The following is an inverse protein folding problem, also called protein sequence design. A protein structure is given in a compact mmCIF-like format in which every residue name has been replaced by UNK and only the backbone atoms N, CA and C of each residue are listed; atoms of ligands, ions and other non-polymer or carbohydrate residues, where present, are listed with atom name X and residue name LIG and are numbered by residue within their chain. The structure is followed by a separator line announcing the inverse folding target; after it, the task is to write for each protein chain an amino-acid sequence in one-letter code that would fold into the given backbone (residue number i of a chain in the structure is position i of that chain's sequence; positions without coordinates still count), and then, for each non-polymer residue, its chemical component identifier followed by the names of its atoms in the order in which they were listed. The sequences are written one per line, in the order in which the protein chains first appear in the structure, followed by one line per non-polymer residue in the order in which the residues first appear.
data_IF_438990406348
#
_entry.id   IF_438990406348
#
_cell.length_a   1.000
_cell.length_b   1.000
_cell.length_c   1.000
_cell.angle_alpha   90.00
_cell.angle_beta   90.00
_cell.angle_gamma   90.00
#
_symmetry.space_group_name_H-M   'P 1'
#
loop_
_entity.id
_entity.type
_entity.pdbx_description
1 polymer ?
#
# COMPACT_ATOMS: atom_id res chain seq x y z
N UNK A 1 -15.98 36.52 55.82
CA UNK A 1 -16.89 37.00 56.85
C UNK A 1 -17.62 35.92 57.33
N UNK A 2 -17.08 34.75 57.75
CA UNK A 2 -17.49 34.56 59.54
C UNK A 2 -19.29 33.71 58.87
N UNK A 3 -19.32 32.84 59.46
CA UNK A 3 -18.63 31.41 60.51
C UNK A 3 -19.60 29.93 60.03
N UNK A 4 -19.08 28.83 60.57
CA UNK A 4 -19.55 28.50 62.12
C UNK A 4 -20.43 27.73 62.33
N UNK A 5 -21.38 26.83 62.67
CA UNK A 5 -21.28 26.29 63.44
C UNK A 5 -22.04 24.66 63.71
N UNK A 6 -21.16 24.23 64.47
CA UNK A 6 -21.85 22.35 65.29
C UNK A 6 -23.23 22.48 66.07
N UNK A 7 -23.22 20.98 65.74
CA UNK A 7 -23.40 20.51 67.39
C UNK A 7 -24.21 18.94 67.10
N UNK A 8 -23.55 17.94 67.52
CA UNK A 8 -24.54 16.78 67.92
C UNK A 8 -24.71 17.31 69.52
N UNK A 9 -25.36 16.09 70.00
CA UNK A 9 -25.15 14.45 70.21
C UNK A 9 -26.59 14.15 70.57
N UNK A 10 -26.52 12.95 70.64
CA UNK A 10 -26.89 11.86 72.54
C UNK A 10 -28.26 10.76 71.96
N UNK A 11 -27.89 9.60 72.16
CA UNK A 11 -28.22 8.40 73.31
C UNK A 11 -29.77 8.26 73.69
N UNK A 12 -29.89 7.11 73.85
CA UNK A 12 -30.85 6.55 74.58
C UNK A 12 -31.20 5.22 73.87
N UNK A 13 -30.54 4.05 75.16
CA UNK A 13 -30.81 2.87 74.96
C UNK A 13 -31.59 2.25 75.13
N UNK A 14 -32.68 0.83 75.08
CA UNK A 14 -33.32 0.50 76.01
C UNK A 14 -33.67 -0.88 75.63
N UNK A 15 -33.49 -1.90 76.13
CA UNK A 15 -33.03 -3.39 75.90
C UNK A 15 -34.78 -3.80 76.24
N UNK A 16 -34.93 -4.68 75.85
CA UNK A 16 -35.81 -5.90 76.00
C UNK A 16 -35.70 -7.16 75.95
N UNK A 17 -35.28 -8.32 76.30
CA UNK A 17 -35.41 -9.44 76.28
C UNK A 17 -36.60 -10.47 75.99
N UNK A 18 -36.61 -11.40 75.32
CA UNK A 18 -38.02 -12.42 75.79
C UNK A 18 -37.36 -13.66 74.81
N UNK A 19 -37.52 -14.44 75.21
CA UNK A 19 -37.14 -16.58 75.35
C UNK A 19 -38.16 -16.82 74.50
N UNK A 20 -38.07 -17.61 73.42
CA UNK A 20 -38.13 -18.75 73.03
C UNK A 20 -38.96 -19.56 71.83
N UNK A 21 -38.61 -20.42 71.35
CA UNK A 21 -39.64 -21.51 70.57
C UNK A 21 -38.40 -22.11 69.58
N UNK A 22 -37.69 -23.13 69.57
CA UNK A 22 -37.31 -23.93 68.65
C UNK A 22 -38.21 -24.79 68.43
N UNK A 23 -38.22 -25.09 66.78
CA UNK A 23 -38.89 -26.22 65.87
C UNK A 23 -37.20 -26.53 65.07
N UNK A 24 -36.59 -27.04 64.91
CA UNK A 24 -35.88 -27.80 63.76
C UNK A 24 -36.54 -28.47 63.05
N UNK A 25 -36.71 -28.03 61.84
CA UNK A 25 -36.67 -28.32 60.37
C UNK A 25 -35.65 -28.84 59.87
N UNK A 26 -35.54 -30.59 59.76
CA UNK A 26 -33.99 -30.46 59.00
C UNK A 26 -34.62 -30.61 57.42
N UNK A 27 -34.03 -29.40 56.71
CA UNK A 27 -34.23 -29.71 55.01
C UNK A 27 -33.49 -30.14 54.93
N UNK A 28 -32.55 -31.71 54.28
CA UNK A 28 -31.91 -32.08 53.89
C UNK A 28 -31.87 -31.11 52.27
N UNK A 29 -30.70 -30.73 52.16
CA UNK A 29 -30.09 -29.93 51.01
C UNK A 29 -29.27 -31.21 50.37
N UNK A 30 -30.23 -30.76 49.38
CA UNK A 30 -29.65 -32.52 48.58
C UNK A 30 -28.30 -30.90 47.58
N UNK A 31 -26.86 -31.33 47.34
CA UNK A 31 -26.58 -30.99 46.53
C UNK A 31 -27.22 -31.02 45.09
N UNK A 32 -27.65 -29.75 44.69
CA UNK A 32 -27.69 -29.86 43.36
C UNK A 32 -26.32 -29.64 42.23
N UNK A 33 -25.93 -30.73 42.02
CA UNK A 33 -25.16 -31.08 40.86
C UNK A 33 -24.85 -29.59 39.96
N UNK A 34 -24.37 -28.95 39.79
CA UNK A 34 -23.89 -27.92 39.06
C UNK A 34 -23.55 -28.15 37.72
N UNK A 35 -24.76 -28.75 36.92
CA UNK A 35 -24.45 -29.04 35.50
C UNK A 35 -23.97 -27.90 35.18
N UNK A 36 -22.65 -28.61 34.49
CA UNK A 36 -21.68 -27.39 33.62
C UNK A 36 -22.46 -26.82 32.82
N UNK A 37 -23.06 -25.49 32.46
CA UNK A 37 -23.49 -24.91 31.54
C UNK A 37 -22.51 -24.95 30.45
N UNK A 38 -23.10 -25.81 29.58
CA UNK A 38 -22.28 -25.66 27.95
C UNK A 38 -22.58 -24.17 27.50
N UNK A 39 -21.09 -23.84 27.32
CA UNK A 39 -21.10 -22.16 26.93
C UNK A 39 -21.79 -22.97 25.86
N UNK A 40 -22.77 -22.46 24.76
CA UNK A 40 -23.25 -22.47 23.73
C UNK A 40 -22.19 -21.33 22.93
N UNK A 41 -21.43 -21.87 22.60
CA UNK A 41 -20.44 -20.97 21.70
C UNK A 41 -21.25 -20.71 20.32
N UNK A 42 -20.56 -19.84 20.02
CA UNK A 42 -21.16 -19.84 18.26
C UNK A 42 -21.10 -20.71 17.50
N UNK A 43 -22.38 -21.29 16.66
CA UNK A 43 -22.21 -22.26 15.91
C UNK A 43 -22.75 -22.13 14.52
N UNK A 44 -22.18 -22.92 13.82
CA UNK A 44 -22.34 -23.23 12.07
C UNK A 44 -23.54 -24.52 12.11
N UNK A 45 -23.87 -24.43 11.11
CA UNK A 45 -25.20 -25.25 10.76
C UNK A 45 -24.42 -26.53 9.32
N UNK A 46 -24.09 -28.05 9.41
CA UNK A 46 -23.88 -28.55 8.29
C UNK A 46 -24.64 -29.37 8.30
N UNK A 47 -25.63 -29.32 6.93
CA UNK A 47 -26.49 -30.44 6.26
C UNK A 47 -25.81 -32.02 5.84
N UNK A 48 -26.24 -33.12 6.46
CA UNK A 48 -25.49 -34.16 6.67
C UNK A 48 -26.00 -34.71 4.78
N UNK A 49 -24.62 -35.39 4.74
CA UNK A 49 -24.87 -36.12 3.56
C UNK A 49 -25.39 -37.74 3.49
N UNK A 50 -25.48 -37.95 1.98
CA UNK A 50 -25.64 -39.51 2.32
C UNK A 50 -24.36 -40.18 2.23
N UNK A 51 -24.73 -41.32 3.72
CA UNK A 51 -22.72 -41.95 3.82
C UNK A 51 -21.90 -41.03 5.17
N UNK A 52 -23.36 -40.11 5.46
CA UNK A 52 -22.00 -39.19 6.60
C UNK A 52 -21.76 -39.70 7.80
N UNK A 53 -20.88 -40.37 8.83
CA UNK A 53 -20.96 -40.28 10.37
C UNK A 53 -20.48 -38.65 11.10
N UNK A 54 -21.11 -39.24 12.08
CA UNK A 54 -20.19 -37.95 13.30
C UNK A 54 -18.80 -38.06 13.11
N UNK A 55 -18.49 -39.43 12.78
CA UNK A 55 -16.66 -39.10 12.82
C UNK A 55 -15.95 -38.28 11.65
N UNK A 56 -16.78 -38.84 10.83
CA UNK A 56 -16.08 -37.97 9.28
C UNK A 56 -16.40 -36.86 8.99
N UNK A 57 -17.85 -36.39 9.51
CA UNK A 57 -18.28 -34.75 9.62
C UNK A 57 -16.94 -34.35 11.02
N UNK A 58 -16.42 -34.83 12.02
CA UNK A 58 -15.80 -34.50 12.67
C UNK A 58 -14.31 -34.52 11.88
N UNK A 59 -14.14 -35.60 11.45
CA UNK A 59 -12.20 -35.57 10.97
C UNK A 59 -12.44 -34.70 9.40
N UNK A 60 -13.41 -34.35 9.00
CA UNK A 60 -13.22 -32.98 7.56
C UNK A 60 -13.43 -32.06 7.93
N UNK A 61 -14.29 -31.52 9.06
CA UNK A 61 -14.67 -30.06 9.60
C UNK A 61 -14.36 -29.96 10.53
N UNK A 62 -13.81 -30.76 11.80
CA UNK A 62 -13.68 -29.95 13.25
C UNK A 62 -11.48 -30.36 13.25
N UNK A 63 -11.03 -29.58 14.39
CA UNK A 63 -9.70 -29.71 14.29
C UNK A 63 -9.21 -31.24 14.50
N UNK A 64 -10.02 -32.03 14.62
CA UNK A 64 -9.77 -33.81 14.81
C UNK A 64 -10.67 -34.73 14.90
N UNK A 65 -10.87 -35.77 14.48
CA UNK A 65 -11.79 -37.02 14.39
C UNK A 65 -12.78 -37.62 15.85
N UNK A 66 -11.79 -36.69 16.79
CA UNK A 66 -12.37 -37.15 18.32
C UNK A 66 -13.36 -36.10 18.84
N UNK A 67 -13.47 -34.67 17.88
CA UNK A 67 -14.55 -34.40 18.10
C UNK A 67 -15.74 -34.63 17.72
N UNK A 68 -15.89 -36.00 17.68
CA UNK A 68 -17.09 -36.22 17.03
C UNK A 68 -17.67 -36.49 17.93
N UNK A 69 -17.81 -36.65 19.25
CA UNK A 69 -17.95 -37.02 20.74
C UNK A 69 -18.92 -35.73 21.45
N UNK A 70 -18.25 -34.82 21.07
CA UNK A 70 -18.52 -33.54 21.53
C UNK A 70 -19.89 -32.69 20.52
N UNK A 71 -19.72 -33.35 19.18
CA UNK A 71 -20.99 -33.24 17.94
C UNK A 71 -22.33 -33.99 18.43
N UNK A 72 -21.96 -35.12 18.86
CA UNK A 72 -23.02 -35.84 19.18
C UNK A 72 -23.92 -35.58 20.91
N UNK A 73 -23.40 -34.98 21.38
CA UNK A 73 -23.25 -34.27 22.61
C UNK A 73 -24.20 -32.77 22.47
N UNK A 74 -24.09 -31.77 21.76
CA UNK A 74 -24.31 -30.84 21.02
C UNK A 74 -25.43 -31.13 20.06
N UNK A 75 -25.57 -32.14 19.85
CA UNK A 75 -26.49 -32.23 18.41
C UNK A 75 -27.71 -33.56 18.99
N UNK A 76 -27.16 -34.33 19.93
CA UNK A 76 -27.91 -35.28 21.10
C UNK A 76 -28.55 -36.10 19.68
N UNK A 77 -27.13 -36.60 19.05
CA UNK A 77 -27.74 -37.74 17.84
C UNK A 77 -27.21 -38.81 18.38
N UNK A 78 -28.63 -39.77 18.28
CA UNK A 78 -28.44 -41.33 18.95
C UNK A 78 -27.95 -42.41 18.39
N UNK A 79 -27.85 -42.22 16.87
CA UNK A 79 -26.83 -43.38 15.75
C UNK A 79 -25.77 -42.81 15.73
N UNK A 80 -24.48 -41.98 15.82
CA UNK A 80 -23.22 -41.88 15.26
C UNK A 80 -22.44 -42.15 14.17
N UNK A 81 -23.06 -43.37 13.89
CA UNK A 81 -22.30 -44.25 12.63
C UNK A 81 -23.85 -43.79 11.82
N UNK A 82 -24.36 -43.62 11.48
CA UNK A 82 -25.68 -43.52 10.64
C UNK A 82 -26.69 -42.21 10.69
N UNK A 83 -26.19 -41.74 10.03
CA UNK A 83 -26.75 -39.62 9.92
C UNK A 83 -27.82 -40.37 8.87
N UNK A 84 -28.94 -39.81 8.99
CA UNK A 84 -29.96 -39.60 8.03
C UNK A 84 -29.79 -38.03 7.12
N UNK A 85 -29.63 -38.32 5.51
CA UNK A 85 -28.91 -36.92 5.01
C UNK A 85 -30.38 -36.10 5.13
N UNK A 86 -29.64 -34.58 5.18
CA UNK A 86 -30.36 -33.67 5.32
C UNK A 86 -30.65 -32.95 6.44
N UNK A 87 -29.97 -34.00 8.09
CA UNK A 87 -30.18 -33.78 9.11
C UNK A 87 -29.18 -33.04 9.76
N UNK A 88 -29.55 -31.57 10.04
CA UNK A 88 -28.96 -30.00 10.45
C UNK A 88 -28.19 -30.41 11.36
N UNK A 89 -26.77 -30.37 11.29
CA UNK A 89 -25.74 -30.49 12.69
C UNK A 89 -25.33 -29.53 13.23
N UNK A 90 -25.32 -29.03 14.37
CA UNK A 90 -24.56 -27.91 15.18
C UNK A 90 -22.67 -28.39 15.01
N UNK A 91 -22.10 -27.39 14.19
CA UNK A 91 -20.74 -27.74 14.51
C UNK A 91 -20.18 -25.90 15.12
N UNK A 92 -19.53 -26.39 16.31
CA UNK A 92 -18.79 -25.12 17.19
C UNK A 92 -18.00 -24.30 16.30
N UNK A 93 -18.11 -23.35 16.23
CA UNK A 93 -16.82 -22.22 15.51
C UNK A 93 -16.07 -22.39 15.31
N UNK A 94 -15.30 -22.66 17.21
CA UNK A 94 -14.36 -22.46 17.21
C UNK A 94 -13.21 -24.01 17.07
N UNK A 95 -14.00 -24.75 17.19
CA UNK A 95 -13.90 -26.18 16.98
C UNK A 95 -13.67 -26.48 15.19
N UNK A 96 -14.00 -25.55 14.44
CA UNK A 96 -13.69 -25.15 13.23
C UNK A 96 -12.26 -25.87 12.09
N UNK A 97 -11.96 -26.57 11.66
CA UNK A 97 -10.56 -26.83 11.01
C UNK A 97 -10.29 -25.69 10.04
N UNK A 98 -9.47 -25.31 10.20
CA UNK A 98 -8.67 -24.24 9.31
C UNK A 98 -7.46 -24.66 8.48
N UNK A 99 -7.54 -23.88 7.33
CA UNK A 99 -6.74 -24.67 6.15
C UNK A 99 -5.80 -23.42 7.00
N UNK A 100 -4.21 -23.57 6.29
CA UNK A 100 -3.51 -22.47 6.20
C UNK A 100 -3.55 -21.89 4.54
N UNK A 101 -3.56 -20.33 4.57
CA UNK A 101 -3.11 -20.07 2.89
C UNK A 101 -1.76 -19.53 3.01
N UNK A 102 -1.04 -19.25 2.09
CA UNK A 102 -0.04 -17.99 1.60
C UNK A 102 -0.29 -17.23 0.61
N UNK A 103 0.92 -16.32 0.49
CA UNK A 103 0.86 -14.97 -0.37
C UNK A 103 2.05 -15.35 -0.94
N UNK A 104 1.50 -14.57 -2.43
CA UNK A 104 2.48 -14.79 -3.35
C UNK A 104 3.52 -13.81 -3.32
N UNK A 105 4.74 -13.59 -3.56
CA UNK A 105 5.43 -12.45 -4.07
C UNK A 105 5.63 -12.05 -5.85
N UNK A 106 5.03 -10.78 -5.83
CA UNK A 106 4.59 -10.70 -7.19
C UNK A 106 5.36 -9.21 -7.90
N UNK A 107 6.28 -8.62 -7.27
CA UNK A 107 7.49 -7.81 -7.23
C UNK A 107 8.10 -7.37 -6.01
N UNK A 108 9.37 -7.52 -6.58
CA UNK A 108 10.69 -7.19 -5.36
C UNK A 108 11.65 -6.42 -6.29
N UNK A 109 11.76 -5.06 -5.70
CA UNK A 109 12.53 -4.05 -6.01
C UNK A 109 13.51 -4.07 -5.19
N UNK A 110 15.00 -3.15 -5.42
CA UNK A 110 15.84 -3.15 -3.94
C UNK A 110 15.94 -4.06 -3.22
N UNK A 111 16.17 -3.63 -1.70
CA UNK A 111 16.60 -4.55 -0.89
C UNK A 111 15.66 -4.98 -0.29
N UNK A 112 14.93 -6.16 0.10
CA UNK A 112 13.71 -6.79 0.70
C UNK A 112 14.60 -8.11 1.72
N UNK A 113 13.61 -8.54 2.36
CA UNK A 113 14.19 -9.75 3.06
C UNK A 113 12.98 -9.90 3.73
N UNK A 114 13.13 -11.56 3.66
CA UNK A 114 11.68 -12.50 4.43
C UNK A 114 12.33 -13.06 5.68
N UNK A 115 11.86 -12.94 6.92
CA UNK A 115 12.29 -13.61 8.05
C UNK A 115 11.29 -14.89 7.48
N UNK A 116 11.84 -15.85 8.05
CA UNK A 116 11.32 -17.51 8.10
C UNK A 116 12.50 -18.47 8.91
N UNK A 117 12.16 -19.33 10.18
CA UNK A 117 13.11 -20.31 10.57
C UNK A 117 14.43 -19.61 11.72
N UNK A 118 13.73 -18.86 12.03
CA UNK A 118 14.50 -17.73 12.88
C UNK A 118 15.76 -16.61 12.29
N UNK A 119 15.94 -16.78 10.86
CA UNK A 119 16.91 -15.86 10.29
C UNK A 119 15.63 -14.66 9.06
N UNK A 120 17.01 -13.54 8.72
CA UNK A 120 16.34 -13.39 7.98
C UNK A 120 16.97 -13.82 5.77
N UNK A 121 16.40 -13.80 5.06
CA UNK A 121 16.96 -14.06 3.80
C UNK A 121 16.29 -13.06 2.98
N UNK A 122 17.20 -12.86 1.70
CA UNK A 122 17.17 -12.45 0.96
C UNK A 122 15.11 -12.77 -0.16
N UNK A 123 14.57 -11.67 -0.53
CA UNK A 123 13.22 -12.02 -1.08
C UNK A 123 13.22 -11.80 -2.21
N UNK A 124 12.55 -12.69 -3.44
CA UNK A 124 12.70 -12.96 -4.65
C UNK A 124 11.03 -13.09 -5.18
N UNK A 125 10.93 -12.75 -6.60
CA UNK A 125 9.78 -12.56 -7.22
C UNK A 125 9.28 -14.29 -6.87
N UNK A 126 7.83 -14.34 -7.29
CA UNK A 126 6.99 -15.59 -6.89
C UNK A 126 7.19 -16.27 -5.67
N UNK A 127 8.06 -15.99 -4.53
CA UNK A 127 8.46 -16.34 -3.29
C UNK A 127 6.98 -16.73 -2.86
N UNK A 128 6.75 -18.06 -2.20
CA UNK A 128 5.56 -18.32 -1.42
C UNK A 128 5.92 -17.55 -0.09
N UNK A 129 4.93 -16.54 0.81
CA UNK A 129 5.20 -16.39 2.50
C UNK A 129 3.99 -17.21 2.93
N UNK A 130 4.36 -17.64 3.80
CA UNK A 130 3.20 -18.39 5.00
C UNK A 130 3.04 -17.87 6.38
N UNK A 131 1.76 -18.41 7.03
CA UNK A 131 1.52 -17.43 7.89
C UNK A 131 2.55 -17.59 8.99
N UNK A 132 3.20 -16.20 10.44
CA UNK A 132 4.28 -16.32 10.89
C UNK A 132 5.52 -15.91 10.14
N UNK A 133 5.09 -15.40 8.78
CA UNK A 133 6.53 -14.75 8.53
C UNK A 133 6.28 -13.48 8.29
N UNK A 134 7.68 -13.00 7.85
CA UNK A 134 7.54 -11.31 7.90
C UNK A 134 8.33 -10.92 6.73
N UNK A 135 8.33 -9.69 6.40
CA UNK A 135 8.61 -8.93 5.25
C UNK A 135 9.68 -7.79 5.67
N UNK A 136 10.37 -7.58 5.58
CA UNK A 136 11.08 -6.09 5.26
C UNK A 136 11.85 -5.48 4.34
N UNK A 137 11.82 -4.20 4.08
CA UNK A 137 12.07 -3.29 2.70
C UNK A 137 13.16 -2.31 3.60
N UNK A 138 13.92 -2.30 2.44
CA UNK A 138 14.91 -1.36 3.14
C UNK A 138 14.85 -0.13 2.29
N UNK A 139 16.08 0.84 2.80
CA UNK A 139 15.35 2.54 2.08
C UNK A 139 15.70 2.60 0.59
N UNK A 140 15.68 1.53 -0.38
CA UNK A 140 15.38 1.70 -1.65
C UNK A 140 14.71 0.53 -1.98
N UNK A 141 14.00 -0.08 -1.11
CA UNK A 141 13.20 -1.70 -1.29
C UNK A 141 11.54 -1.34 -1.37
N UNK A 142 10.98 -2.25 -2.42
CA UNK A 142 9.74 -2.27 -2.70
C UNK A 142 9.55 -3.82 -2.49
N UNK A 143 8.48 -3.98 -2.25
CA UNK A 143 7.74 -5.66 -2.46
C UNK A 143 6.16 -5.72 -2.45
N UNK A 144 5.45 -6.13 -3.33
CA UNK A 144 4.11 -6.38 -3.61
C UNK A 144 3.61 -7.93 -3.32
N UNK A 145 2.73 -7.85 -2.38
CA UNK A 145 2.41 -9.41 -2.17
C UNK A 145 1.03 -9.55 -3.05
N UNK A 146 0.55 -10.36 -3.37
CA UNK A 146 -0.87 -11.05 -3.74
C UNK A 146 -1.42 -12.12 -3.00
N UNK A 147 -2.79 -12.06 -2.69
CA UNK A 147 -3.24 -13.17 -1.32
C UNK A 147 -4.42 -14.21 -2.76
N UNK A 148 -4.40 -15.48 -2.39
CA UNK A 148 -5.22 -16.24 -3.14
C UNK A 148 -6.57 -15.71 -3.86
N UNK A 149 -7.33 -14.89 -3.45
CA UNK A 149 -8.49 -13.56 -3.59
C UNK A 149 -8.08 -12.13 -4.34
N UNK A 150 -6.86 -12.03 -5.11
CA UNK A 150 -6.24 -11.07 -5.82
C UNK A 150 -5.97 -9.77 -4.99
N UNK A 151 -6.64 -9.70 -3.74
CA UNK A 151 -5.76 -8.87 -2.88
C UNK A 151 -4.55 -8.44 -2.94
N UNK A 152 -3.85 -7.29 -3.59
CA UNK A 152 -2.47 -6.77 -3.21
C UNK A 152 -2.30 -6.03 -2.13
N UNK A 153 -1.18 -5.96 -2.01
CA UNK A 153 -0.63 -5.28 -0.61
C UNK A 153 0.91 -4.47 -1.09
N UNK A 154 1.50 -3.79 -1.00
CA UNK A 154 2.47 -2.89 -1.19
C UNK A 154 3.05 -2.40 -0.48
N UNK A 155 4.57 -2.79 -0.19
CA UNK A 155 5.49 -2.58 1.13
C UNK A 155 6.32 -1.55 0.66
N UNK A 156 6.33 -0.28 0.89
CA UNK A 156 7.55 0.96 -0.23
C UNK A 156 8.58 1.15 0.77
N UNK A 157 9.74 1.88 0.87
CA UNK A 157 10.81 2.08 1.75
C UNK A 157 10.53 1.65 3.23
N UNK A 158 11.70 0.76 3.75
CA UNK A 158 11.48 1.12 5.39
C UNK A 158 10.80 0.21 6.10
N UNK A 159 9.73 -0.68 5.66
CA UNK A 159 8.26 -0.83 6.35
C UNK A 159 8.85 -2.46 6.25
N UNK A 160 7.70 -3.01 6.69
CA UNK A 160 7.68 -4.10 7.96
C UNK A 160 6.21 -4.52 7.95
N UNK A 161 6.11 -6.13 7.78
CA UNK A 161 4.94 -6.52 7.91
C UNK A 161 4.96 -8.26 8.41
N UNK A 162 4.02 -8.30 9.44
CA UNK A 162 3.92 -9.82 9.36
C UNK A 162 2.82 -10.73 8.98
N UNK A 163 2.85 -11.51 8.43
CA UNK A 163 1.92 -12.29 8.04
C UNK A 163 1.35 -12.83 9.02
N UNK A 164 0.14 -12.15 10.20
CA UNK A 164 0.33 -12.97 11.34
C UNK A 164 -0.88 -14.23 11.65
N UNK A 165 -2.27 -14.10 10.49
CA UNK A 165 -3.02 -15.24 10.48
C UNK A 165 -3.30 -14.84 9.10
N UNK A 166 -3.04 -16.05 8.08
CA UNK A 166 -3.78 -16.15 6.50
C UNK A 166 -4.19 -17.65 6.88
N UNK A 167 -5.61 -17.79 6.89
CA UNK A 167 -6.56 -19.13 7.25
C UNK A 167 -7.69 -18.97 6.34
N UNK A 168 -8.66 -20.07 5.82
CA UNK A 168 -9.82 -20.33 5.53
C UNK A 168 -10.17 -21.09 6.29
N UNK A 169 -11.61 -21.58 6.99
CA UNK A 169 -12.05 -22.34 7.51
C UNK A 169 -12.64 -22.91 6.55
N UNK A 170 -12.37 -24.18 6.52
CA UNK A 170 -12.76 -25.29 5.33
C UNK A 170 -14.55 -25.55 5.36
N UNK A 171 -14.96 -25.65 6.27
CA UNK A 171 -16.70 -26.06 5.94
C UNK A 171 -17.28 -24.84 5.49
N UNK A 172 -17.04 -23.69 5.93
CA UNK A 172 -17.62 -22.17 5.76
C UNK A 172 -16.63 -21.84 4.14
N UNK A 173 -15.24 -21.98 4.41
CA UNK A 173 -15.03 -21.00 3.49
C UNK A 173 -14.56 -19.53 4.04
N UNK A 174 -14.92 -19.25 4.61
CA UNK A 174 -14.59 -18.29 5.73
C UNK A 174 -13.04 -17.94 5.37
N UNK A 175 -12.67 -16.44 4.93
CA UNK A 175 -10.90 -16.05 5.08
C UNK A 175 -10.96 -15.14 6.25
N UNK A 176 -9.62 -15.36 7.48
CA UNK A 176 -9.41 -14.96 8.55
C UNK A 176 -8.05 -14.35 8.36
N UNK A 177 -7.46 -13.03 7.45
CA UNK A 177 -6.62 -12.51 7.62
C UNK A 177 -5.98 -11.45 8.33
N UNK A 178 -4.98 -11.46 8.80
CA UNK A 178 -4.40 -10.33 10.11
C UNK A 178 -3.25 -10.30 9.44
N UNK A 179 -2.67 -8.83 9.03
CA UNK A 179 -1.25 -8.91 9.36
C UNK A 179 -0.65 -7.29 10.31
N UNK A 180 0.47 -7.79 10.76
CA UNK A 180 0.94 -6.40 11.33
C UNK A 180 1.93 -5.92 10.98
N UNK A 181 1.86 -4.80 10.74
CA UNK A 181 2.73 -3.26 10.66
C UNK A 181 3.41 -2.95 11.74
N UNK A 182 4.84 -3.05 11.89
CA UNK A 182 5.62 -2.71 12.75
C UNK A 182 6.42 -1.75 12.61
N UNK A 183 6.89 -1.23 11.52
CA UNK A 183 7.13 0.13 11.11
C UNK A 183 7.02 0.16 9.37
N UNK A 184 6.81 1.67 9.24
CA UNK A 184 6.57 1.79 7.61
C UNK A 184 5.14 1.84 7.18
N UNK A 185 4.93 1.74 6.29
CA UNK A 185 3.82 1.65 5.41
C UNK A 185 3.64 0.74 4.60
N UNK A 186 1.82 0.08 4.36
CA UNK A 186 1.44 -0.51 3.93
C UNK A 186 0.05 -0.27 3.30
N UNK A 187 0.11 -0.21 1.69
CA UNK A 187 -0.57 0.10 0.94
C UNK A 187 -1.29 -1.41 0.28
N UNK A 188 -2.36 -1.03 0.59
CA UNK A 188 -3.69 -2.15 0.52
C UNK A 188 -4.82 -1.89 -0.55
N UNK A 189 -4.84 -2.96 -1.36
CA UNK A 189 -6.37 -3.34 -2.59
C UNK A 189 -7.28 -4.13 -2.20
N UNK A 190 -7.91 -4.47 -1.56
CA UNK A 190 -8.51 -5.50 -1.02
C UNK A 190 -9.51 -6.07 -1.39
N UNK A 191 -9.93 -6.81 -2.13
CA UNK A 191 -10.93 -7.55 -3.30
C UNK A 191 -12.62 -7.43 -1.79
N UNK A 192 -13.07 -7.21 -2.11
CA UNK A 192 -14.54 -7.40 -1.75
C UNK A 192 -14.77 -8.89 -0.95
N UNK A 193 -14.81 -8.63 0.37
CA UNK A 193 -14.99 -9.45 1.00
C UNK A 193 -16.64 -10.35 1.02
N UNK A 194 -16.37 -11.69 0.55
CA UNK A 194 -18.04 -12.09 -0.20
C UNK A 194 -18.61 -12.84 1.18
N UNK A 195 -18.43 -13.00 2.48
CA UNK A 195 -18.78 -13.90 3.54
C UNK A 195 -19.20 -12.63 4.81
N UNK A 196 -20.11 -12.28 5.13
CA UNK A 196 -20.20 -11.78 6.76
C UNK A 196 -18.97 -11.87 7.63
N UNK A 197 -18.51 -12.92 7.92
CA UNK A 197 -17.47 -13.30 8.86
C UNK A 197 -16.54 -13.33 8.46
N UNK A 198 -15.76 -12.81 7.27
CA UNK A 198 -14.52 -12.33 6.70
C UNK A 198 -13.85 -11.62 7.28
N UNK A 199 -12.33 -12.06 7.78
CA UNK A 199 -12.11 -10.84 8.18
C UNK A 199 -10.82 -10.16 7.00
N UNK A 200 -10.38 -9.02 7.26
CA UNK A 200 -8.86 -8.59 6.71
C UNK A 200 -8.79 -7.47 7.63
N UNK A 201 -7.39 -7.56 8.11
CA UNK A 201 -7.25 -6.60 10.03
C UNK A 201 -5.60 -5.94 9.28
N UNK A 202 -5.30 -5.02 9.05
CA UNK A 202 -4.04 -4.63 9.47
C UNK A 202 -4.43 -4.18 10.74
N UNK A 203 -3.29 -4.60 11.20
CA UNK A 203 -2.84 -4.44 12.52
C UNK A 203 -1.44 -3.15 12.80
N UNK A 204 -1.78 -2.56 13.58
CA UNK A 204 -0.11 -1.62 14.23
C UNK A 204 -0.06 -2.02 16.05
N UNK A 205 1.14 -0.99 16.06
CA UNK A 205 1.28 -1.37 17.57
C UNK A 205 -0.18 -0.73 18.67
N UNK A 206 -0.55 0.35 17.99
CA UNK A 206 -1.57 1.10 19.05
C UNK A 206 -2.95 0.76 18.32
N UNK A 207 -3.42 0.12 17.38
CA UNK A 207 -3.95 0.26 16.56
C UNK A 207 -4.74 -1.03 15.51
N UNK A 208 -5.95 -1.33 14.68
CA UNK A 208 -6.33 -2.40 14.38
C UNK A 208 -7.41 -1.78 13.02
N UNK A 209 -7.10 -1.69 12.16
CA UNK A 209 -7.70 -1.09 11.13
C UNK A 209 -8.20 -2.45 10.15
N UNK A 210 -9.31 -2.92 10.37
CA UNK A 210 -10.71 -3.40 9.92
C UNK A 210 -11.07 -3.14 8.10
N UNK A 211 -11.15 -3.98 7.37
CA UNK A 211 -11.96 -3.77 6.39
C UNK A 211 -12.75 -4.63 5.53
N UNK A 212 -14.01 -4.29 4.79
CA UNK A 212 -14.59 -5.19 3.57
C UNK A 212 -14.43 -4.82 2.33
N UNK A 213 -13.30 -4.81 1.69
CA UNK A 213 -13.41 -4.30 0.47
C UNK A 213 -13.08 -2.77 0.41
N UNK A 214 -11.49 -2.77 0.17
CA UNK A 214 -10.96 -0.78 0.66
C UNK A 214 -9.78 -1.02 -0.59
N UNK A 215 -9.63 0.26 -0.88
CA UNK A 215 -8.55 0.59 -1.05
C UNK A 215 -7.83 1.78 -0.47
N UNK A 216 -6.62 1.42 0.69
CA UNK A 216 -6.50 2.19 1.97
C UNK A 216 -4.79 2.04 2.22
N UNK A 217 -4.68 2.75 2.40
CA UNK A 217 -2.95 3.05 3.71
C UNK A 217 -3.23 3.04 5.05
N UNK A 218 -1.74 2.70 5.46
CA UNK A 218 -1.74 2.24 6.93
C UNK A 218 -0.14 2.35 6.82
N UNK A 219 0.27 3.30 7.76
CA UNK A 219 1.39 4.39 8.11
C UNK A 219 1.76 4.15 9.64
N UNK A 220 2.31 3.45 10.12
CA UNK A 220 3.15 3.80 11.26
C UNK A 220 4.36 4.39 11.65
N UNK A 221 4.82 5.66 11.77
CA UNK A 221 5.72 6.31 12.26
C UNK A 221 6.59 5.30 13.19
N UNK A 222 7.18 4.61 13.45
CA UNK A 222 8.10 3.92 14.91
C UNK A 222 9.07 4.66 14.86
N UNK A 223 9.51 5.19 14.50
CA UNK A 223 10.94 6.73 14.39
C UNK A 223 10.76 7.84 15.08
N UNK A 224 9.49 8.24 14.82
CA UNK A 224 8.82 9.45 15.26
C UNK A 224 7.99 9.31 16.46
N UNK A 225 6.12 10.08 16.01
CA UNK A 225 5.62 9.82 17.48
C UNK A 225 5.05 8.71 17.87
N UNK A 226 5.29 7.99 17.35
CA UNK A 226 4.79 6.72 17.39
C UNK A 226 3.14 6.52 17.08
N UNK A 227 2.88 7.57 16.13
CA UNK A 227 1.66 7.95 15.23
C UNK A 227 1.30 6.72 14.27
N UNK A 228 -0.07 6.54 14.14
CA UNK A 228 -0.73 5.48 13.27
C UNK A 228 -1.71 6.03 11.95
N UNK A 229 -1.31 6.75 11.22
CA UNK A 229 -2.51 7.06 9.97
C UNK A 229 -2.81 6.07 9.33
N UNK A 230 -4.13 6.39 8.57
CA UNK A 230 -4.84 5.34 7.94
C UNK A 230 -5.70 6.29 7.31
N UNK A 231 -5.02 6.13 5.33
CA UNK A 231 -5.90 6.89 4.64
C UNK A 231 -6.71 6.28 4.57
N UNK A 232 -8.16 6.14 3.42
CA UNK A 232 -9.09 5.40 2.65
C UNK A 232 -9.07 6.14 1.04
N UNK A 233 -9.24 5.20 0.31
CA UNK A 233 -9.01 5.94 -0.92
C UNK A 233 -10.47 5.20 -1.67
N UNK A 234 -10.88 4.10 -1.55
CA UNK A 234 -12.12 3.93 -1.93
C UNK A 234 -12.88 2.76 -0.53
N UNK A 235 -13.79 2.85 -0.74
CA UNK A 235 -14.70 2.24 0.59
C UNK A 235 -14.61 2.48 2.15
N UNK A 236 -14.75 1.51 2.92
CA UNK A 236 -14.38 2.49 4.50
C UNK A 236 -13.47 1.31 5.33
N UNK A 237 -13.00 2.09 5.77
CA UNK A 237 -12.43 1.32 7.02
C UNK A 237 -12.96 1.37 8.72
N UNK A 238 -12.75 0.75 9.14
CA UNK A 238 -12.97 0.39 11.06
C UNK A 238 -11.73 0.77 11.98
N UNK A 239 -11.05 1.89 12.05
CA UNK A 239 -10.23 2.12 12.80
C UNK A 239 -10.32 2.02 14.52
N UNK A 240 -9.70 1.17 15.26
CA UNK A 240 -10.65 1.11 16.79
C UNK A 240 -9.27 0.98 17.39
N UNK A 241 -8.27 1.72 18.35
CA UNK A 241 -7.82 1.51 19.03
C UNK A 241 -7.38 -0.07 19.84
N UNK A 242 -6.53 -0.29 20.35
CA UNK A 242 -6.22 -2.02 20.38
C UNK A 242 -7.04 -2.58 21.70
N UNK A 243 -6.96 -1.57 22.47
CA UNK A 243 -7.70 -1.65 24.46
C UNK A 243 -9.25 -1.44 23.58
N UNK A 244 -9.38 -1.14 22.99
CA UNK A 244 -11.05 -0.52 22.82
C UNK A 244 -11.47 -0.90 21.08
N UNK A 245 -11.77 -2.26 20.99
CA UNK A 245 -11.93 -2.69 19.74
C UNK A 245 -13.41 -2.76 19.55
N UNK A 246 -14.27 -2.31 20.65
CA UNK A 246 -15.30 -1.90 20.14
C UNK A 246 -15.91 -1.16 19.68
N UNK A 247 -15.23 0.30 19.93
CA UNK A 247 -15.05 1.56 19.66
C UNK A 247 -14.92 1.75 18.49
N UNK A 248 -14.97 1.11 16.82
CA UNK A 248 -14.31 1.52 16.14
C UNK A 248 -14.72 2.93 15.31
N UNK A 249 -14.00 3.75 14.93
CA UNK A 249 -14.26 5.18 14.24
C UNK A 249 -14.55 4.42 12.43
N UNK A 250 -15.25 4.71 11.88
CA UNK A 250 -15.58 4.57 10.74
C UNK A 250 -14.52 5.75 9.84
N UNK A 251 -13.73 5.00 9.68
CA UNK A 251 -13.06 6.03 8.03
C UNK A 251 -13.65 6.05 6.51
N UNK A 252 -14.32 6.54 5.78
CA UNK A 252 -15.08 6.54 4.59
C UNK A 252 -13.73 6.59 3.74
N UNK A 253 -14.19 6.64 1.97
CA UNK A 253 -13.12 6.92 1.39
C UNK A 253 -13.19 8.73 1.05
N UNK A 254 -11.32 9.26 0.95
CA UNK A 254 -11.45 10.39 0.98
C UNK A 254 -10.90 11.16 2.18
N UNK A 255 -11.30 10.00 2.78
CA UNK A 255 -10.83 10.82 4.56
C UNK A 255 -9.55 9.72 5.23
N UNK A 256 -9.11 10.60 6.05
CA UNK A 256 -7.86 9.91 6.38
C UNK A 256 -7.95 10.18 8.09
N UNK A 257 -7.50 9.23 8.81
CA UNK A 257 -7.54 9.00 10.32
C UNK A 257 -6.10 8.96 11.04
N UNK A 258 -5.82 9.81 12.12
CA UNK A 258 -4.51 9.68 12.68
C UNK A 258 -4.63 9.01 14.21
N UNK A 259 -3.93 8.03 14.80
CA UNK A 259 -4.14 7.38 16.21
C UNK A 259 -3.11 7.86 16.64
N UNK A 260 -2.92 8.30 18.03
CA UNK A 260 -1.58 8.12 18.95
C UNK A 260 -1.25 7.06 19.05
N UNK A 261 0.26 7.01 20.08
CA UNK A 261 0.91 5.71 20.29
C UNK A 261 0.20 5.18 21.65
N UNK A 262 -0.72 5.73 22.10
CA UNK A 262 -1.47 5.31 22.95
C UNK A 262 -3.02 4.98 22.67
N UNK A 263 -3.28 4.65 21.68
CA UNK A 263 -4.84 4.06 20.78
C UNK A 263 -5.38 4.91 20.67
N UNK A 264 -5.85 6.47 20.91
CA UNK A 264 -6.61 7.44 20.69
C UNK A 264 -6.30 7.57 19.08
N UNK A 265 -7.96 7.19 18.37
CA UNK A 265 -8.43 7.23 17.10
C UNK A 265 -8.77 9.19 16.96
N UNK A 266 -8.42 9.72 16.41
CA UNK A 266 -8.68 10.77 15.85
C UNK A 266 -10.11 10.80 14.77
N UNK A 267 -10.75 11.87 14.70
CA UNK A 267 -11.83 12.44 13.69
C UNK A 267 -11.12 11.93 12.57
N UNK A 268 -11.79 11.67 11.53
CA UNK A 268 -11.36 11.44 9.84
C UNK A 268 -11.22 13.02 9.89
N UNK A 269 -10.60 13.10 8.65
CA UNK A 269 -10.34 14.82 8.30
C UNK A 269 -10.25 14.27 6.78
N UNK A 270 -10.62 14.76 5.82
CA UNK A 270 -10.67 15.24 4.19
C UNK A 270 -9.28 14.80 4.14
N UNK A 271 -8.65 14.07 2.93
CA UNK A 271 -7.57 14.20 2.31
C UNK A 271 -7.57 15.00 1.04
N UNK A 272 -6.10 15.43 0.73
CA UNK A 272 -6.31 16.42 0.07
C UNK A 272 -6.23 15.77 -1.14
N UNK A 273 -6.87 16.35 -2.76
CA UNK A 273 -7.04 15.64 -3.86
C UNK A 273 -5.86 15.30 -4.53
N UNK A 274 -6.17 14.40 -5.63
CA UNK A 274 -4.46 14.56 -6.71
C UNK A 274 -4.14 15.48 -6.76
N UNK A 275 -3.06 15.40 -7.01
CA UNK A 275 -2.17 16.98 -7.40
C UNK A 275 -1.84 16.04 -9.14
N UNK A 276 -1.66 17.03 -10.13
CA UNK A 276 -1.78 17.43 -11.71
C UNK A 276 -0.36 17.51 -11.27
N UNK A 277 0.17 16.65 -12.44
CA UNK A 277 1.72 17.32 -12.82
C UNK A 277 1.36 18.67 -14.53
N UNK A 278 2.08 19.83 -14.52
CA UNK A 278 2.17 20.16 -15.33
C UNK A 278 2.62 19.91 -16.63
N UNK A 279 3.62 19.33 -16.88
CA UNK A 279 3.52 18.57 -18.57
C UNK A 279 3.83 16.88 -18.35
N UNK A 280 2.45 16.72 -18.22
CA UNK A 280 2.28 14.91 -18.12
C UNK A 280 2.52 14.61 -19.60
N UNK A 281 2.56 14.69 -20.34
CA UNK A 281 2.93 14.28 -21.71
C UNK A 281 4.28 14.76 -21.65
N UNK A 282 5.11 15.61 -21.40
CA UNK A 282 6.79 15.57 -21.80
C UNK A 282 7.04 13.97 -21.73
N UNK A 283 7.95 13.96 -23.30
CA UNK A 283 8.99 13.27 -23.01
C UNK A 283 10.41 13.09 -22.38
N UNK A 284 10.69 11.82 -21.23
CA UNK A 284 11.72 12.30 -20.52
C UNK A 284 12.91 12.25 -21.15
N UNK A 285 13.71 13.16 -21.62
CA UNK A 285 14.74 12.95 -22.49
C UNK A 285 16.08 13.42 -21.85
N UNK A 286 15.83 14.20 -20.79
CA UNK A 286 17.38 14.43 -19.94
C UNK A 286 18.16 13.45 -19.05
N UNK A 287 19.69 14.11 -18.69
CA UNK A 287 20.39 12.93 -17.88
C UNK A 287 19.41 12.22 -16.90
N UNK A 288 18.46 13.61 -16.06
CA UNK A 288 17.54 13.22 -15.04
C UNK A 288 15.77 13.30 -15.07
N UNK A 289 15.21 12.29 -14.96
CA UNK A 289 13.61 12.50 -15.34
C UNK A 289 13.34 13.75 -14.07
N UNK A 290 12.71 14.84 -14.34
CA UNK A 290 11.57 15.56 -13.78
C UNK A 290 10.50 15.79 -13.72
N UNK A 291 9.61 15.52 -13.01
CA UNK A 291 8.59 15.60 -12.88
C UNK A 291 7.72 17.26 -12.16
N UNK A 292 7.45 18.20 -12.54
CA UNK A 292 6.96 19.52 -12.06
C UNK A 292 5.08 19.29 -11.82
N UNK A 293 5.05 18.79 -10.25
CA UNK A 293 3.88 19.15 -9.70
C UNK A 293 2.90 20.44 -9.51
N UNK A 294 2.00 20.29 -9.90
CA UNK A 294 0.83 21.44 -9.81
C UNK A 294 0.87 21.85 -8.28
N UNK A 295 1.14 23.43 -7.45
CA UNK A 295 0.80 23.60 -6.42
C UNK A 295 -0.12 23.41 -6.21
N UNK A 296 -0.40 22.78 -4.89
CA UNK A 296 -1.92 22.08 -4.14
C UNK A 296 -2.28 22.92 -3.06
N UNK A 297 -3.13 23.89 -2.48
CA UNK A 297 -3.40 24.53 -1.36
C UNK A 297 -3.26 23.73 -0.23
N UNK A 298 -3.11 23.75 0.78
CA UNK A 298 -2.69 22.57 2.14
C UNK A 298 -1.33 21.79 1.76
N UNK A 299 -0.83 21.66 0.44
CA UNK A 299 0.20 20.77 0.41
C UNK A 299 1.30 20.72 1.08
N UNK A 300 1.59 19.96 2.00
CA UNK A 300 3.17 20.21 2.90
C UNK A 300 4.45 19.66 1.87
N UNK A 301 4.08 18.60 1.25
CA UNK A 301 5.15 17.80 0.72
C UNK A 301 4.08 17.23 -0.31
N UNK A 302 5.02 16.40 -1.51
CA UNK A 302 4.58 15.68 -2.53
C UNK A 302 5.13 14.15 -2.77
N UNK A 303 4.63 12.92 -2.74
CA UNK A 303 5.59 11.91 -2.96
C UNK A 303 5.01 11.16 -4.20
N UNK A 304 5.80 10.96 -5.30
CA UNK A 304 6.07 10.30 -6.45
C UNK A 304 6.83 9.00 -6.05
N UNK A 305 5.69 8.19 -6.87
CA UNK A 305 6.73 6.94 -7.02
C UNK A 305 6.87 6.46 -8.57
N UNK A 306 7.54 5.94 -9.19
CA UNK A 306 7.80 5.27 -10.12
C UNK A 306 7.53 3.69 -10.17
N UNK A 307 6.50 3.39 -11.07
CA UNK A 307 5.81 1.72 -11.83
C UNK A 307 6.33 1.41 -12.44
N UNK A 308 6.54 -0.37 -13.47
CA UNK A 308 6.46 -0.72 -14.56
C UNK A 308 5.23 -0.69 -15.20
N UNK A 309 3.93 -0.51 -14.36
CA UNK A 309 2.82 -1.01 -14.79
C UNK A 309 1.64 -0.22 -14.50
N UNK A 310 0.81 -0.11 -14.95
CA UNK A 310 -0.26 1.01 -14.64
C UNK A 310 -0.66 0.54 -13.48
N UNK A 311 -1.05 -0.44 -12.92
CA UNK A 311 -1.13 -0.83 -11.50
C UNK A 311 -0.48 -0.64 -10.51
N UNK A 312 0.67 -0.10 -10.94
CA UNK A 312 1.51 0.09 -9.66
C UNK A 312 1.80 -0.65 -8.58
N UNK A 313 1.98 -1.84 -9.29
CA UNK A 313 2.16 -3.17 -8.58
C UNK A 313 3.46 -3.56 -8.90
N UNK A 314 4.93 -3.09 -9.95
CA UNK A 314 6.21 -2.86 -9.77
C UNK A 314 6.74 -1.58 -9.79
N UNK A 315 6.95 -1.09 -8.32
CA UNK A 315 7.23 0.01 -7.79
C UNK A 315 8.43 -0.39 -8.27
N UNK A 316 9.65 0.77 -8.51
CA UNK A 316 10.99 0.34 -8.30
C UNK A 316 11.49 1.76 -7.95
N UNK A 317 11.02 2.96 -7.77
CA UNK A 317 11.61 4.17 -7.29
C UNK A 317 10.79 5.14 -6.82
N UNK A 318 10.76 5.77 -5.53
CA UNK A 318 10.19 6.71 -4.93
C UNK A 318 10.87 7.95 -4.48
N UNK A 319 10.42 9.05 -4.43
CA UNK A 319 10.73 10.53 -3.74
C UNK A 319 9.71 11.15 -2.91
N UNK A 320 9.74 11.87 -1.95
CA UNK A 320 9.55 12.81 -0.95
C UNK A 320 9.76 14.09 -1.19
N UNK A 321 9.49 15.02 -1.57
CA UNK A 321 10.07 16.55 -2.09
C UNK A 321 8.77 17.57 -1.44
N UNK A 322 9.31 18.55 -0.61
CA UNK A 322 8.55 20.08 -0.12
C UNK A 322 8.41 20.88 -1.57
N UNK A 323 9.35 20.53 -2.34
CA UNK A 323 9.68 21.46 -3.62
C UNK A 323 8.51 20.83 -4.61
N UNK A 324 7.72 21.37 -5.27
CA UNK A 324 7.01 21.30 -6.68
C UNK A 324 7.70 20.24 -7.65
N UNK A 325 8.95 20.23 -7.32
CA UNK A 325 9.93 19.37 -8.88
C UNK A 325 10.56 18.43 -7.89
N UNK A 326 10.35 17.07 -8.44
CA UNK A 326 10.92 16.02 -8.10
C UNK A 326 11.56 15.39 -9.21
N UNK A 327 12.47 14.45 -8.77
CA UNK A 327 13.93 14.25 -9.75
C UNK A 327 14.11 12.86 -9.47
N UNK A 328 14.22 12.30 -10.23
CA UNK A 328 15.07 11.21 -10.36
C UNK A 328 15.90 10.31 -10.96
N UNK A 329 17.06 9.95 -10.64
CA UNK A 329 18.25 9.75 -11.71
C UNK A 329 18.13 7.47 -12.12
N UNK A 330 19.06 7.83 -12.80
CA UNK A 330 19.24 6.22 -13.36
C UNK A 330 18.13 5.77 -13.90
N UNK A 331 17.30 6.58 -14.15
CA UNK A 331 15.72 5.63 -15.18
C UNK A 331 16.05 4.90 -16.45
N UNK A 332 16.81 4.22 -16.63
CA UNK A 332 16.18 3.36 -18.08
C UNK A 332 15.46 3.62 -19.23
N UNK A 333 15.95 3.41 -20.67
CA UNK A 333 15.08 4.29 -21.94
C UNK A 333 13.75 3.26 -21.42
N UNK A 334 12.73 3.20 -21.55
CA UNK A 334 11.66 2.36 -21.26
C UNK A 334 10.12 3.46 -21.50
N UNK A 335 8.83 2.49 -21.26
CA UNK A 335 7.39 3.14 -20.89
C UNK A 335 7.53 2.89 -19.40
N UNK A 336 6.77 4.05 -18.67
CA UNK A 336 6.42 4.01 -17.21
C UNK A 336 5.09 4.55 -16.57
N UNK A 337 5.16 4.28 -15.75
CA UNK A 337 4.00 4.97 -14.88
C UNK A 337 4.60 5.96 -13.56
N UNK A 338 4.09 7.07 -13.59
CA UNK A 338 4.59 7.97 -12.32
C UNK A 338 2.92 8.24 -11.69
N UNK A 339 3.04 7.66 -9.98
CA UNK A 339 2.07 8.11 -9.14
C UNK A 339 2.67 9.14 -8.35
N UNK A 340 1.41 10.21 -8.46
CA UNK A 340 1.81 11.58 -7.87
C UNK A 340 0.58 11.71 -6.50
N UNK A 341 1.23 11.99 -5.51
CA UNK A 341 0.20 12.16 -4.16
C UNK A 341 0.28 13.48 -3.93
N UNK A 342 -0.25 14.17 -3.02
CA UNK A 342 -0.17 15.64 -2.28
C UNK A 342 0.30 14.81 -0.40
N UNK A 343 1.04 15.38 0.29
CA UNK A 343 0.86 15.39 2.28
C UNK A 343 0.61 16.51 2.47
N UNK A 344 -1.18 16.86 3.13
CA UNK A 344 -0.78 17.27 3.89
C UNK A 344 0.01 17.53 5.43
N UNK A 345 -0.19 18.83 5.96
CA UNK A 345 0.34 19.44 7.47
C UNK A 345 0.33 17.90 8.85
N UNK A 346 -0.40 17.10 8.90
CA UNK A 346 -0.61 16.53 9.63
C UNK A 346 0.24 14.80 9.23
N UNK A 347 0.62 15.09 7.80
CA UNK A 347 1.25 13.96 7.31
C UNK A 347 0.28 12.82 6.41
N UNK A 348 -0.68 13.46 6.71
CA UNK A 348 -1.85 12.28 5.37
C UNK A 348 -1.83 12.50 3.98
N UNK A 349 -0.99 11.64 3.31
CA UNK A 349 -1.19 11.48 2.16
C UNK A 349 -2.50 11.27 1.70
N UNK A 350 -2.97 12.13 0.98
CA UNK A 350 -3.97 12.64 -0.02
C UNK A 350 -4.43 11.45 -1.46
N UNK A 351 -5.19 12.01 -2.19
CA UNK A 351 -5.54 11.07 -3.27
C UNK A 351 -4.47 10.91 -4.22
N UNK A 352 -4.25 9.49 -4.63
CA UNK A 352 -2.83 9.35 -5.97
C UNK A 352 -3.81 9.91 -7.34
N UNK A 353 -3.02 10.33 -8.43
CA UNK A 353 -3.04 10.11 -9.87
C UNK A 353 -1.98 9.80 -10.16
N UNK A 354 -2.03 8.82 -11.84
CA UNK A 354 -1.24 7.86 -12.35
C UNK A 354 -1.42 8.60 -13.46
N UNK A 355 0.16 9.00 -14.22
CA UNK A 355 0.23 9.01 -15.03
C UNK A 355 1.48 7.93 -16.14
N UNK A 356 0.75 7.94 -16.98
CA UNK A 356 2.19 7.14 -18.50
C UNK A 356 2.98 7.76 -18.73
N UNK A 357 4.25 8.07 -18.82
CA UNK A 357 5.48 8.70 -19.20
C UNK A 357 6.28 7.75 -19.97
N UNK A 358 6.89 8.31 -21.07
CA UNK A 358 7.86 7.64 -22.23
C UNK A 358 9.58 8.72 -21.40
N UNK A 359 10.58 6.95 -21.34
CA UNK A 359 12.30 7.70 -20.84
C UNK A 359 12.78 7.23 -22.25
N UNK A 360 13.24 8.84 -22.87
CA UNK A 360 14.27 8.60 -23.75
C UNK A 360 15.41 9.13 -23.56
N UNK A 361 16.23 8.62 -23.29
CA UNK A 361 17.80 9.35 -23.02
C UNK A 361 18.26 9.46 -24.38
N UNK A 362 18.02 10.99 -24.72
CA UNK A 362 18.96 11.39 -25.81
C UNK A 362 20.09 12.61 -25.81
N UNK A 363 20.82 12.61 -25.31
CA UNK A 363 22.06 13.72 -25.16
C UNK A 363 22.30 14.19 -26.67
N UNK A 364 22.38 15.93 -26.83
CA UNK A 364 23.09 16.35 -27.84
C UNK A 364 23.72 17.45 -27.14
N UNK A 365 24.83 17.63 -27.51
CA UNK A 365 25.93 18.36 -27.26
C UNK A 365 26.26 18.58 -28.74
N UNK A 366 26.28 20.04 -29.11
CA UNK A 366 26.73 20.71 -29.80
C UNK A 366 27.81 22.12 -29.65
N UNK A 367 29.21 22.10 -31.30
CA UNK A 367 29.68 23.15 -30.56
C UNK A 367 29.96 23.66 -32.21
N UNK A 368 30.59 25.18 -32.10
CA UNK A 368 31.10 25.41 -33.81
C UNK A 368 32.27 25.62 -33.26
N UNK A 369 33.11 25.50 -34.33
CA UNK A 369 34.69 26.41 -33.98
C UNK A 369 35.34 26.58 -35.45
N UNK A 370 36.36 27.87 -35.56
CA UNK A 370 36.60 28.17 -36.74
C UNK A 370 36.87 27.03 -37.47
N UNK A 371 37.40 27.23 -39.09
CA UNK A 371 37.86 25.91 -39.53
C UNK A 371 38.67 26.99 -40.56
N UNK A 372 39.38 26.48 -41.49
CA UNK A 372 40.54 26.87 -42.30
C UNK A 372 39.93 27.37 -43.69
N UNK A 373 38.90 26.64 -44.04
CA UNK A 373 37.85 28.13 -44.78
C UNK A 373 36.75 28.82 -44.47
N UNK A 374 36.13 28.03 -43.12
CA UNK A 374 34.73 28.59 -42.86
C UNK A 374 34.49 28.57 -41.59
N UNK A 375 33.12 27.86 -40.67
CA UNK A 375 33.14 27.30 -39.78
C UNK A 375 32.68 26.18 -39.69
N UNK A 376 33.44 25.28 -38.88
CA UNK A 376 33.03 23.53 -38.36
C UNK A 376 32.04 23.82 -37.25
N UNK A 377 30.69 23.16 -37.74
CA UNK A 377 30.41 23.06 -36.69
C UNK A 377 30.23 20.74 -36.61
N UNK A 378 30.11 20.90 -34.86
CA UNK A 378 30.34 19.65 -34.67
C UNK A 378 28.87 19.15 -33.85
N UNK A 379 28.61 17.77 -33.51
CA UNK A 379 27.61 17.35 -32.45
C UNK A 379 28.00 15.87 -32.36
N UNK A 380 27.43 15.36 -31.17
CA UNK A 380 27.40 14.51 -30.40
C UNK A 380 25.60 13.91 -29.85
N UNK A 381 24.94 13.22 -30.20
CA UNK A 381 24.51 12.56 -29.30
C UNK A 381 24.39 11.22 -28.48
N UNK A 382 24.16 11.25 -27.37
CA UNK A 382 23.97 10.00 -26.81
C UNK A 382 22.52 9.26 -26.97
N UNK A 383 22.36 8.12 -27.15
CA UNK A 383 21.21 7.33 -26.72
C UNK A 383 20.49 7.61 -28.28
N UNK A 384 20.67 8.16 -29.60
CA UNK A 384 20.20 8.04 -30.84
C UNK A 384 19.74 6.69 -31.78
N UNK A 385 20.98 5.68 -31.19
CA UNK A 385 20.91 4.73 -32.18
C UNK A 385 21.98 5.19 -33.16
N UNK A 386 22.27 3.97 -34.32
CA UNK A 386 23.14 4.40 -35.73
C UNK A 386 22.38 4.95 -36.72
N UNK A 387 21.08 4.90 -36.83
CA UNK A 387 20.34 5.32 -37.87
C UNK A 387 19.12 6.75 -37.71
N UNK A 388 20.35 7.40 -36.70
CA UNK A 388 20.29 8.97 -36.13
C UNK A 388 20.34 9.65 -37.25
N UNK A 389 19.53 10.73 -37.49
CA UNK A 389 19.73 11.60 -38.73
C UNK A 389 19.87 13.01 -37.86
N UNK A 390 20.28 13.95 -38.36
CA UNK A 390 20.20 15.37 -38.11
C UNK A 390 19.94 16.52 -38.93
N UNK A 391 18.97 17.33 -38.38
CA UNK A 391 18.99 18.34 -39.40
C UNK A 391 19.89 19.63 -38.34
N UNK A 392 20.41 20.42 -39.46
CA UNK A 392 21.16 21.42 -38.73
C UNK A 392 21.10 22.94 -39.07
N UNK A 393 20.46 24.03 -38.47
CA UNK A 393 20.02 24.65 -39.39
C UNK A 393 20.80 26.28 -38.74
N UNK A 394 21.53 26.90 -39.54
CA UNK A 394 21.97 28.33 -39.67
C UNK A 394 21.21 29.48 -40.02
N UNK A 395 21.21 30.35 -39.28
CA UNK A 395 20.24 32.04 -39.60
C UNK A 395 20.77 32.44 -39.19
N UNK A 396 20.98 34.26 -39.57
CA UNK A 396 20.97 35.34 -39.34
C UNK A 396 19.62 35.84 -38.04
N UNK A 397 18.91 34.89 -37.91
CA UNK A 397 17.73 35.47 -37.02
C UNK A 397 17.76 35.13 -35.68
N UNK A 398 17.63 35.18 -34.74
CA UNK A 398 17.54 34.03 -33.18
C UNK A 398 16.30 32.93 -33.53
N UNK A 399 15.54 33.38 -33.55
CA UNK A 399 14.59 32.42 -34.23
C UNK A 399 14.36 31.31 -34.98
N UNK A 400 15.71 31.24 -35.37
CA UNK A 400 16.12 30.71 -37.30
C UNK A 400 15.18 30.62 -37.81
N UNK A 401 14.33 31.90 -38.07
CA UNK A 401 13.39 32.28 -39.25
C UNK A 401 14.69 32.50 -40.36
N UNK A 402 13.60 32.29 -41.63
CA UNK A 402 14.80 32.49 -42.81
C UNK A 402 16.59 31.67 -42.79
N UNK A 403 16.66 30.83 -43.13
CA UNK A 403 17.97 30.07 -42.81
C UNK A 403 18.96 30.75 -43.67
N UNK A 404 19.90 30.74 -43.46
CA UNK A 404 21.14 30.92 -44.27
C UNK A 404 21.67 29.59 -44.55
N UNK A 405 21.62 28.13 -44.49
CA UNK A 405 21.77 26.78 -44.27
C UNK A 405 20.65 26.34 -43.33
N UNK A 406 20.02 25.62 -44.11
CA UNK A 406 18.73 24.26 -43.36
C UNK A 406 19.10 23.01 -44.17
N UNK A 407 20.19 22.66 -43.59
CA UNK A 407 20.31 20.82 -44.06
C UNK A 407 19.56 19.50 -43.02
N UNK A 408 19.01 18.94 -44.22
CA UNK A 408 18.01 17.55 -43.14
C UNK A 408 18.42 16.40 -43.64
N UNK A 409 18.31 15.10 -42.78
CA UNK A 409 19.41 13.67 -42.79
C UNK A 409 20.18 13.81 -42.81
N UNK A 410 21.02 14.70 -42.55
CA UNK A 410 22.62 14.43 -42.21
C UNK A 410 22.69 12.79 -41.15
N UNK A 411 23.74 12.16 -41.84
CA UNK A 411 24.32 11.18 -41.18
C UNK A 411 25.76 11.43 -40.57
N UNK A 412 26.35 12.53 -40.70
CA UNK A 412 27.16 13.32 -40.52
C UNK A 412 27.44 13.92 -38.81
N UNK A 413 28.11 13.56 -37.98
CA UNK A 413 28.13 14.30 -36.93
C UNK A 413 28.58 15.68 -36.92
N UNK A 414 28.82 16.07 -37.83
CA UNK A 414 30.12 17.60 -38.65
C UNK A 414 28.99 18.21 -39.67
N UNK A 415 28.89 19.10 -40.29
CA UNK A 415 29.05 20.17 -41.50
C UNK A 415 30.24 21.35 -41.04
N UNK A 416 30.69 21.69 -42.23
CA UNK A 416 31.70 22.97 -42.42
C UNK A 416 30.70 23.71 -43.70
N UNK A 417 30.77 24.82 -43.12
CA UNK A 417 29.78 26.01 -43.82
C UNK A 417 31.34 27.68 -44.15
N UNK A 418 31.44 26.86 -45.32
CA UNK A 418 31.82 28.38 -45.99
C UNK A 418 31.14 29.56 -46.17
N UNK A 419 32.65 30.34 -46.63
CA UNK A 419 32.11 31.73 -47.16
C UNK A 419 30.60 32.60 -46.83
N UNK A 420 30.60 32.39 -45.50
CA UNK A 420 29.62 33.19 -44.36
C UNK A 420 30.65 34.66 -44.04
N UNK A 421 28.92 35.55 -44.66
CA UNK A 421 29.23 36.94 -45.09
C UNK A 421 29.80 37.52 -42.90
N UNK A 422 30.32 38.44 -43.23
CA UNK A 422 30.33 39.36 -41.92
C UNK A 422 29.29 39.50 -40.82
N UNK A 423 28.94 38.96 -39.80
CA UNK A 423 27.92 39.13 -38.97
C UNK A 423 27.68 38.52 -38.27
N UNK A 424 26.03 38.68 -37.42
CA UNK A 424 26.01 37.36 -36.32
C UNK A 424 24.63 36.44 -36.78
N UNK A 425 25.03 35.29 -36.15
CA UNK A 425 24.79 34.05 -36.74
C UNK A 425 24.45 33.17 -35.56
N UNK A 426 23.07 32.50 -35.65
CA UNK A 426 22.31 31.78 -34.76
C UNK A 426 22.14 30.47 -35.56
N UNK A 427 22.20 29.24 -34.74
CA UNK A 427 22.33 28.02 -35.11
C UNK A 427 22.03 27.17 -34.21
N UNK A 428 21.03 25.48 -34.68
CA UNK A 428 20.92 24.72 -33.91
C UNK A 428 20.88 23.36 -34.61
N UNK A 429 21.08 22.33 -33.83
CA UNK A 429 21.08 20.68 -34.23
C UNK A 429 20.49 20.34 -33.72
N UNK A 430 19.63 19.38 -34.57
CA UNK A 430 18.57 18.25 -34.15
C UNK A 430 18.33 17.04 -34.45
N UNK A 431 18.66 16.45 -33.74
CA UNK A 431 18.37 15.02 -33.51
C UNK A 431 17.40 14.50 -33.86
N UNK A 432 17.25 13.65 -34.79
CA UNK A 432 15.86 12.63 -35.29
C UNK A 432 16.25 10.99 -35.03
N UNK A 433 15.42 10.29 -34.54
CA UNK A 433 15.83 9.03 -33.92
C UNK A 433 14.62 8.33 -34.52
N UNK A 434 14.63 6.82 -34.61
CA UNK A 434 13.22 6.10 -34.67
C UNK A 434 13.51 5.02 -34.04
N UNK A 435 13.23 4.69 -32.81
CA UNK A 435 13.02 3.43 -31.90
C UNK A 435 11.54 2.79 -31.35
N UNK A 436 11.85 1.59 -31.04
CA UNK A 436 10.36 0.95 -30.80
C UNK A 436 9.18 1.28 -31.27
N UNK A 437 9.22 1.64 -33.52
CA UNK A 437 8.11 2.05 -33.57
C UNK A 437 7.43 3.26 -33.44
N UNK A 438 8.39 4.12 -32.98
CA UNK A 438 8.19 5.80 -32.56
C UNK A 438 9.03 6.81 -33.08
N UNK A 439 9.01 7.96 -33.48
CA UNK A 439 10.09 8.76 -33.58
C UNK A 439 10.04 10.02 -32.60
N UNK A 440 11.44 10.02 -32.37
CA UNK A 440 11.89 10.96 -31.61
C UNK A 440 13.04 12.22 -32.31
N UNK A 441 12.84 13.56 -31.56
CA UNK A 441 13.69 14.48 -31.77
C UNK A 441 13.79 15.28 -30.74
N UNK A 442 14.91 15.83 -30.70
CA UNK A 442 15.77 16.52 -29.86
C UNK A 442 16.80 17.78 -30.82
N UNK A 443 16.52 18.97 -30.31
CA UNK A 443 16.86 20.50 -30.90
C UNK A 443 17.81 20.73 -29.52
N UNK A 444 18.86 20.80 -29.89
CA UNK A 444 20.37 21.81 -28.75
C UNK A 444 19.64 23.22 -28.90
N UNK A 445 20.20 23.87 -27.66
CA UNK A 445 19.73 25.11 -27.71
C UNK A 445 20.59 26.03 -28.58
N UNK A 446 19.52 26.97 -28.82
CA UNK A 446 20.09 28.07 -30.06
C UNK A 446 21.22 28.91 -29.69
N UNK A 447 22.59 28.32 -30.56
CA UNK A 447 23.60 29.08 -30.04
C UNK A 447 24.14 30.35 -30.85
N UNK A 448 25.02 31.38 -30.62
CA UNK A 448 25.60 32.25 -31.71
C UNK A 448 26.74 32.63 -31.40
N UNK A 449 27.34 32.92 -32.41
CA UNK A 449 28.41 33.40 -32.95
C UNK A 449 28.77 34.87 -33.90
N UNK A 450 29.38 35.53 -33.92
CA UNK A 450 30.19 36.98 -34.55
C UNK A 450 31.29 36.12 -35.31
N UNK A 451 30.78 36.89 -36.71
CA UNK A 451 32.02 36.76 -37.64
C UNK A 451 32.30 38.48 -37.44
N UNK A 452 33.91 38.28 -37.64
CA UNK A 452 34.27 39.78 -37.95
C UNK A 452 34.89 40.03 -38.48
N UNK A 453 35.41 41.32 -39.50
CA UNK A 453 35.55 41.16 -40.60
C UNK A 453 37.33 40.89 -40.66
#
# INVERSE_FOLDING_TARGET
VIARVTQRPASGRMTALRVAGALAFAIAAHPAAAQPSAATGKTVVYRTQAGDTLYDVAARYLQGPDDWQLLQRINRVPAPKHLQPGTALKLPVVRLRKEKLTARIVAVQGSAQRWSGGAYAPLANNTMLAEGERVRTGANGFVTLELADGTHMSLPPDSQLELKTLRRTVLTGMLDRVFELTRGEVDSEVTHLKKRDDRFQIRSPSVVAGVRGTRFRVNYDADGNAATRVEVLDGTVGVAGKQQLADATLVHADFGSIATSSGTVGAPVPLLPAPALAHPDKVQDEPDIAFDVVPLEHARAYRLQLGRDAGMLDLFSETRTVSSRAVFREVPNGTYFVRVAAIDDNGLEGAPHVYAFERRRMGLDASASPGPSGYEFRWAADGSGDDARYRFVLSRSKDLSAPVVDEMGLQARRINVEHLPPGDYYWAVTVEAFDGGKFYQKTSPVSAFTLSR
#
